data_IF_942783723321
#
_entry.id   IF_942783723321
#
_cell.length_a   1.000
_cell.length_b   1.000
_cell.length_c   1.000
_cell.angle_alpha   90.00
_cell.angle_beta   90.00
_cell.angle_gamma   90.00
#
_symmetry.space_group_name_H-M   'P 1'
#
loop_
_entity.id
_entity.type
_entity.pdbx_description
1 polymer ?
#
# COMPACT_ATOMS: atom_id res chain seq x y z
N UNK A 1 -15.89 8.69 8.31
CA UNK A 1 -14.49 9.09 7.65
C UNK A 1 -13.81 8.03 7.01
N UNK A 2 -13.45 7.34 6.16
CA UNK A 2 -12.97 6.67 5.37
C UNK A 2 -11.47 6.43 5.55
N UNK A 3 -10.69 4.66 5.73
CA UNK A 3 -9.91 4.71 5.70
C UNK A 3 -9.44 4.13 4.24
N UNK A 4 -8.81 4.59 3.13
CA UNK A 4 -8.72 3.49 2.16
C UNK A 4 -7.24 2.95 1.60
N UNK A 5 -6.91 2.02 1.54
CA UNK A 5 -5.67 1.54 1.24
C UNK A 5 -5.87 1.11 -0.54
N UNK A 6 -4.86 1.65 -1.32
CA UNK A 6 -4.94 1.28 -2.38
C UNK A 6 -3.20 0.13 -3.20
N UNK A 7 -3.91 -0.92 -3.13
CA UNK A 7 -2.17 -1.82 -3.81
C UNK A 7 -2.64 -1.75 -4.96
N UNK A 8 -1.49 -2.13 -6.07
CA UNK A 8 -1.32 -1.94 -7.22
C UNK A 8 -0.16 -3.05 -8.05
N UNK A 9 -0.99 -3.92 -8.71
CA UNK A 9 0.51 -4.19 -9.76
C UNK A 9 1.50 -2.99 -10.26
N UNK A 10 2.25 -3.45 -10.25
CA UNK A 10 3.52 -2.74 -11.24
C UNK A 10 2.76 -2.67 -12.26
N UNK A 11 3.07 -0.89 -12.73
CA UNK A 11 2.37 -0.50 -13.60
C UNK A 11 1.00 -0.10 -13.60
N UNK A 12 0.00 -0.31 -13.39
CA UNK A 12 -0.87 -0.51 -13.56
C UNK A 12 -1.69 0.74 -12.84
N UNK A 13 -1.22 2.07 -13.20
CA UNK A 13 -2.08 2.90 -13.35
C UNK A 13 -2.67 3.52 -11.53
N UNK A 14 -2.74 2.64 -10.71
CA UNK A 14 -3.16 2.57 -9.44
C UNK A 14 -2.85 3.55 -8.53
N UNK A 15 -1.46 4.27 -9.03
CA UNK A 15 -1.22 5.77 -8.39
C UNK A 15 -2.23 6.89 -8.61
N UNK A 16 -2.48 7.17 -10.11
CA UNK A 16 -3.29 7.82 -10.52
C UNK A 16 -4.72 7.95 -9.97
N UNK A 17 -5.61 6.77 -9.78
CA UNK A 17 -7.04 6.37 -8.68
C UNK A 17 -6.78 6.51 -7.99
N UNK A 18 -5.64 6.81 -7.27
CA UNK A 18 -5.20 7.18 -5.84
C UNK A 18 -5.27 8.40 -5.48
N UNK A 19 -4.47 9.33 -6.13
CA UNK A 19 -4.76 10.89 -6.16
C UNK A 19 -5.92 11.33 -6.95
N UNK A 20 -6.66 10.87 -7.73
CA UNK A 20 -7.71 11.26 -7.81
C UNK A 20 -9.14 10.92 -7.16
N UNK A 21 -9.20 9.92 -6.49
CA UNK A 21 -9.96 9.33 -5.58
C UNK A 21 -9.84 10.22 -4.27
N UNK A 22 -8.40 10.57 -3.90
CA UNK A 22 -8.14 11.78 -2.70
C UNK A 22 -8.89 12.86 -2.88
N UNK A 23 -8.95 13.64 -4.50
CA UNK A 23 -9.34 14.98 -4.74
C UNK A 23 -10.49 14.82 -4.83
N UNK A 24 -11.39 13.74 -5.35
CA UNK A 24 -12.57 13.25 -5.40
C UNK A 24 -13.35 13.26 -3.81
N UNK A 25 -12.51 12.82 -2.66
CA UNK A 25 -13.32 12.64 -1.35
C UNK A 25 -12.31 13.62 -0.33
N UNK A 26 -12.25 14.66 -1.17
CA UNK A 26 -11.29 15.53 0.52
C UNK A 26 -10.22 15.09 0.74
N UNK A 27 -9.43 13.90 0.67
CA UNK A 27 -8.72 13.36 1.78
C UNK A 27 -7.54 13.39 1.15
N UNK A 28 -6.48 13.07 2.55
CA UNK A 28 -5.23 13.03 2.40
C UNK A 28 -4.76 12.00 1.26
N UNK A 29 -3.65 12.08 0.10
CA UNK A 29 -2.80 11.29 -0.45
C UNK A 29 -1.74 11.13 -0.03
N UNK A 30 -1.73 9.67 0.75
CA UNK A 30 -0.18 9.51 1.18
C UNK A 30 0.45 7.93 0.62
N UNK A 31 1.44 8.19 0.35
CA UNK A 31 2.63 7.19 -0.15
C UNK A 31 3.80 7.10 0.67
N UNK A 32 4.78 7.85 0.22
CA UNK A 32 6.04 7.67 0.48
C UNK A 32 6.61 8.15 1.78
N UNK A 33 5.69 9.55 2.00
CA UNK A 33 5.42 10.52 3.27
C UNK A 33 5.63 9.61 4.25
N UNK A 34 4.81 8.65 4.62
CA UNK A 34 5.49 7.90 5.56
C UNK A 34 6.42 7.34 6.24
N UNK A 35 7.49 7.23 5.29
CA UNK A 35 8.52 6.51 5.11
C UNK A 35 9.39 7.77 6.12
N UNK A 36 9.28 8.86 5.64
CA UNK A 36 9.69 10.03 6.39
C UNK A 36 9.25 10.04 7.60
N UNK A 37 8.17 10.40 8.01
CA UNK A 37 7.69 10.34 9.39
C UNK A 37 8.17 9.30 10.06
N UNK A 38 8.05 7.92 9.67
CA UNK A 38 8.55 7.33 10.50
C UNK A 38 10.45 7.32 10.77
N UNK A 39 10.98 7.38 9.96
CA UNK A 39 12.63 8.09 9.82
C UNK A 39 12.38 9.22 10.76
N UNK A 40 11.70 10.39 11.08
CA UNK A 40 11.85 11.53 11.78
C UNK A 40 10.92 10.49 13.09
N UNK A 41 10.16 9.83 13.35
CA UNK A 41 9.25 9.41 14.62
C UNK A 41 10.55 8.76 15.59
N UNK A 42 11.28 7.54 14.89
CA UNK A 42 11.76 6.37 15.65
C UNK A 42 13.53 6.82 14.97
N UNK A 43 14.08 8.32 14.68
CA UNK A 43 15.06 8.52 14.19
C UNK A 43 16.03 7.66 13.64
N UNK A 44 15.41 7.21 12.61
CA UNK A 44 15.93 5.62 11.75
C UNK A 44 16.83 6.43 10.08
N UNK A 45 17.47 6.57 9.86
CA UNK A 45 17.92 6.71 8.57
C UNK A 45 16.53 6.30 7.38
N UNK A 46 16.14 7.25 6.80
CA UNK A 46 14.53 6.90 5.69
C UNK A 46 15.81 5.67 4.68
N UNK A 47 16.78 5.73 4.17
CA UNK A 47 17.16 4.45 3.41
C UNK A 47 17.41 3.40 3.90
N UNK A 48 17.46 3.09 5.09
CA UNK A 48 17.04 1.87 5.72
C UNK A 48 15.63 1.47 5.60
N UNK A 49 14.87 2.20 5.66
CA UNK A 49 13.05 2.38 5.67
C UNK A 49 13.07 1.93 4.23
N UNK A 50 13.71 2.60 3.48
CA UNK A 50 12.94 1.79 2.15
C UNK A 50 13.66 0.89 1.49
N UNK A 51 14.67 0.95 1.74
CA UNK A 51 15.54 -0.92 1.74
C UNK A 51 14.39 -2.07 2.23
N UNK A 52 13.94 -1.91 3.28
CA UNK A 52 13.19 -2.83 4.33
C UNK A 52 11.84 -3.05 3.06
N UNK A 53 11.38 -1.98 3.12
CA UNK A 53 10.10 -1.43 2.30
C UNK A 53 9.91 -2.09 1.04
N UNK A 54 11.12 -1.71 -0.23
CA UNK A 54 11.02 -1.74 -1.38
C UNK A 54 11.72 -2.46 -1.61
N UNK A 55 13.09 -3.13 -1.59
CA UNK A 55 13.88 -4.31 -1.22
C UNK A 55 13.14 -5.58 -1.46
N UNK A 56 13.72 -6.71 -2.43
CA UNK A 56 13.25 -8.07 -1.76
C UNK A 56 14.17 -8.69 -0.96
N UNK A 57 13.69 -9.74 0.13
CA UNK A 57 14.88 -10.08 1.16
C UNK A 57 16.14 -10.95 0.54
N UNK A 58 17.18 -9.89 0.97
CA UNK A 58 18.37 -10.95 0.89
C UNK A 58 18.51 -12.34 1.98
N UNK A 59 19.46 -12.73 1.37
CA UNK A 59 19.97 -14.00 2.73
C UNK A 59 19.90 -13.73 3.95
N UNK A 60 21.13 -12.53 4.19
CA UNK A 60 21.42 -12.15 5.61
C UNK A 60 19.83 -11.54 5.82
N UNK A 61 19.05 -11.07 5.24
CA UNK A 61 17.89 -9.87 5.96
C UNK A 61 17.31 -11.81 6.76
N UNK A 62 17.45 -12.80 5.61
CA UNK A 62 16.29 -14.16 6.39
C UNK A 62 17.10 -14.46 8.25
N UNK A 63 17.95 -14.19 9.09
CA UNK A 63 18.93 -14.80 9.30
C UNK A 63 18.27 -13.86 11.06
N UNK A 64 18.70 -11.93 10.00
CA UNK A 64 19.02 -10.88 11.01
C UNK A 64 17.50 -10.39 11.65
N UNK A 65 16.08 -10.54 11.22
CA UNK A 65 15.22 -10.11 11.34
C UNK A 65 14.83 -8.47 11.39
N UNK A 66 16.25 -8.00 10.42
CA UNK A 66 16.31 -6.31 10.57
C UNK A 66 14.90 -5.85 9.54
N UNK A 67 14.69 -6.69 8.94
CA UNK A 67 13.29 -5.63 7.50
C UNK A 67 12.24 -5.79 8.58
N UNK A 68 12.14 -6.98 9.65
CA UNK A 68 10.84 -6.76 10.45
C UNK A 68 10.59 -5.34 11.33
N UNK A 69 11.51 -5.34 12.15
CA UNK A 69 11.85 -3.93 12.75
C UNK A 69 11.63 -3.02 11.99
N UNK A 70 11.88 -2.62 10.73
CA UNK A 70 11.82 -1.40 9.52
C UNK A 70 10.43 -1.51 9.38
N UNK A 71 9.91 -2.58 8.95
CA UNK A 71 8.35 -2.64 8.87
C UNK A 71 7.41 -1.91 9.97
N UNK A 72 7.74 -2.45 11.20
CA UNK A 72 7.21 -2.01 12.57
C UNK A 72 7.19 -1.02 12.37
N UNK A 73 8.57 0.00 12.79
CA UNK A 73 8.66 1.92 12.23
C UNK A 73 7.40 2.29 11.70
N UNK A 74 7.61 1.54 9.69
CA UNK A 74 6.56 2.16 8.91
C UNK A 74 5.27 1.96 9.48
N UNK A 75 4.68 0.76 10.12
CA UNK A 75 3.32 0.40 10.06
C UNK A 75 2.88 1.31 10.99
N UNK A 76 4.06 1.44 12.54
CA UNK A 76 3.29 2.52 13.73
C UNK A 76 2.96 3.95 13.22
N UNK A 77 3.66 4.49 11.96
CA UNK A 77 4.02 5.80 11.69
C UNK A 77 2.38 5.86 10.95
N UNK A 78 2.42 4.90 9.90
CA UNK A 78 0.88 4.59 8.94
C UNK A 78 -0.56 4.72 9.90
N UNK A 79 0.10 3.77 10.85
CA UNK A 79 -1.22 3.65 12.23
C UNK A 79 -1.70 5.06 12.74
N UNK A 80 -0.44 5.17 13.51
CA UNK A 80 -0.48 7.18 13.74
C UNK A 80 -0.85 7.74 12.69
N UNK A 81 -1.11 7.84 11.17
CA UNK A 81 -1.39 8.85 10.78
C UNK A 81 -2.97 8.43 10.25
N UNK A 82 -3.01 7.40 10.11
CA UNK A 82 -4.58 7.17 9.62
C UNK A 82 -5.55 7.08 10.93
N UNK A 83 -4.91 7.56 12.07
CA UNK A 83 -6.15 7.96 13.18
C UNK A 83 -6.57 8.97 13.01
N UNK A 84 -6.00 10.28 12.16
CA UNK A 84 -6.51 11.53 11.90
C UNK A 84 -7.74 11.27 10.66
N UNK A 85 -7.99 10.50 10.35
CA UNK A 85 -8.70 9.97 9.29
C UNK A 85 -8.42 10.47 8.22
N UNK A 86 -9.58 9.84 7.10
CA UNK A 86 -9.16 10.75 5.66
C UNK A 86 -8.00 10.44 4.78
N UNK A 87 -7.88 9.45 4.73
CA UNK A 87 -6.39 9.01 4.35
C UNK A 87 -6.73 7.97 3.00
N UNK A 88 -6.13 8.32 2.03
CA UNK A 88 -5.92 7.27 1.15
C UNK A 88 -4.43 7.21 0.71
N UNK A 89 -3.95 6.14 1.18
CA UNK A 89 -2.93 5.05 1.55
C UNK A 89 -2.92 4.38 -0.27
N UNK A 90 -1.56 4.93 -0.87
CA UNK A 90 -1.22 4.18 -2.08
C UNK A 90 0.24 3.61 -1.76
N UNK A 91 1.11 3.82 -0.75
CA UNK A 91 1.87 3.29 -0.73
C UNK A 91 2.03 1.82 -0.46
N UNK A 92 3.64 1.12 -0.58
CA UNK A 92 4.02 -0.15 0.01
C UNK A 92 3.09 -1.26 0.65
N UNK A 93 2.22 -1.98 0.46
CA UNK A 93 2.18 -2.72 1.00
C UNK A 93 0.52 -2.76 1.88
N UNK A 94 0.31 -1.72 1.95
CA UNK A 94 -0.80 -1.03 2.86
C UNK A 94 -1.93 -1.66 3.14
N UNK A 95 -2.13 -2.74 2.59
CA UNK A 95 -3.23 -4.03 2.57
C UNK A 95 -2.70 -4.68 3.84
N UNK A 96 -1.55 -4.81 4.08
CA UNK A 96 -0.81 -5.88 4.99
C UNK A 96 -0.51 -5.08 6.20
N UNK A 97 -0.01 -3.76 6.08
CA UNK A 97 0.02 -2.62 7.58
C UNK A 97 -1.01 -2.81 7.83
N UNK A 98 -2.29 -2.16 7.07
CA UNK A 98 -3.82 -1.65 8.11
C UNK A 98 -3.87 -3.28 8.32
N UNK A 99 -4.08 -4.59 7.95
CA UNK A 99 -5.12 -5.65 8.36
C UNK A 99 -5.11 -5.87 9.26
N UNK A 100 -5.07 -5.26 10.60
CA UNK A 100 -5.80 -5.69 11.74
C UNK A 100 -6.88 -4.24 11.90
N UNK A 101 -7.15 -3.22 10.81
CA UNK A 101 -7.86 -2.07 10.56
C UNK A 101 -9.74 -2.48 10.43
N UNK A 102 -10.36 -2.64 10.84
CA UNK A 102 -11.73 -3.59 10.29
C UNK A 102 -11.94 -2.35 9.24
N UNK A 103 -11.77 -1.16 9.21
CA UNK A 103 -12.80 -0.24 8.36
C UNK A 103 -11.91 0.19 7.42
N UNK A 104 -10.51 -0.35 7.33
CA UNK A 104 -10.03 0.14 5.87
C UNK A 104 -10.41 -0.87 4.86
N UNK A 105 -11.11 0.46 3.92
CA UNK A 105 -11.30 -0.26 2.84
C UNK A 105 -9.70 -0.54 1.45
N UNK A 106 -9.93 -2.02 1.89
CA UNK A 106 -8.59 -2.74 1.10
C UNK A 106 -9.03 -2.82 -0.52
N UNK A 107 -8.36 -1.85 -1.26
CA UNK A 107 -8.34 -2.00 -3.10
C UNK A 107 -7.34 -2.56 -3.56
N UNK A 108 -7.63 -3.04 -4.98
CA UNK A 108 -6.46 -3.62 -5.42
C UNK A 108 -6.50 -3.31 -6.88
N UNK A 109 -5.63 -2.39 -7.74
CA UNK A 109 -5.70 -2.13 -8.86
C UNK A 109 -4.96 -3.11 -9.87
N UNK A 110 -5.85 -3.73 -10.86
CA UNK A 110 -4.95 -4.40 -12.26
C UNK A 110 -5.26 -3.29 -13.16
N UNK A 111 -3.97 -4.12 -13.85
CA UNK A 111 -4.21 -3.70 -15.81
C UNK A 111 -3.64 -5.19 -16.11
N UNK A 112 -4.32 -5.16 -17.62
CA UNK A 112 -3.51 -5.97 -18.62
C UNK A 112 -2.35 -6.01 -18.55
N UNK A 113 -1.34 -7.14 -19.03
CA UNK A 113 0.16 -7.07 -18.78
C UNK A 113 0.39 -6.25 -20.17
N UNK A 114 -0.51 -6.27 -21.21
CA UNK A 114 0.08 -5.57 -22.45
C UNK A 114 -0.69 -3.58 -22.62
N UNK A 115 -1.45 -3.49 -21.46
CA UNK A 115 -1.63 -2.18 -20.94
C UNK A 115 -0.16 -1.31 -20.24
N UNK A 116 0.13 -2.58 -19.25
CA UNK A 116 1.13 -2.35 -18.48
C UNK A 116 2.85 -2.26 -19.14
N UNK A 117 2.91 -3.09 -20.58
CA UNK A 117 4.05 -2.63 -20.95
C UNK A 117 3.93 -1.46 -21.92
N UNK A 118 2.96 -0.88 -22.21
CA UNK A 118 2.82 0.13 -23.21
C UNK A 118 3.01 1.16 -22.07
N UNK A 119 2.95 1.35 -20.95
CA UNK A 119 2.96 2.59 -20.15
C UNK A 119 4.24 2.57 -20.11
N UNK A 120 4.82 1.48 -19.69
CA UNK A 120 6.85 1.46 -19.52
C UNK A 120 7.04 1.94 -20.73
N UNK A 121 7.28 1.60 -21.76
CA UNK A 121 7.59 2.06 -22.84
C UNK A 121 7.36 3.10 -23.05
N UNK A 122 6.34 3.72 -23.04
CA UNK A 122 6.16 5.16 -23.13
C UNK A 122 6.53 6.15 -22.04
N UNK A 123 6.79 5.77 -20.57
CA UNK A 123 7.07 6.71 -19.72
C UNK A 123 9.05 6.23 -19.92
N UNK A 124 9.04 5.13 -19.83
CA UNK A 124 11.20 4.71 -19.70
C UNK A 124 11.98 5.00 -21.11
N UNK A 125 11.08 4.91 -22.21
CA UNK A 125 11.89 5.01 -23.35
C UNK A 125 12.44 3.46 -23.93
N UNK A 126 11.73 2.56 -23.35
CA UNK A 126 12.68 1.19 -23.47
C UNK A 126 11.63 0.55 -24.57
N UNK A 127 12.36 -1.17 -24.98
CA UNK A 127 11.78 -1.79 -25.85
C UNK A 127 10.53 -2.46 -25.17
N UNK A 128 9.62 -3.10 -25.87
CA UNK A 128 8.26 -4.09 -25.22
C UNK A 128 9.06 -5.31 -24.25
N UNK A 129 10.49 -5.65 -24.70
CA UNK A 129 10.75 -7.10 -24.27
C UNK A 129 11.82 -6.67 -22.85
N UNK A 130 12.24 -5.32 -23.39
CA UNK A 130 12.65 -4.84 -21.45
C UNK A 130 11.62 -4.27 -20.79
N UNK A 131 10.55 -3.82 -21.18
CA UNK A 131 9.46 -3.29 -20.26
C UNK A 131 8.93 -4.60 -19.26
N UNK A 132 8.60 -5.68 -20.31
CA UNK A 132 8.20 -6.88 -20.03
C UNK A 132 9.03 -7.71 -18.89
N UNK A 133 10.22 -7.49 -18.95
CA UNK A 133 11.32 -7.76 -17.90
C UNK A 133 11.43 -7.17 -16.79
N UNK A 134 11.46 -5.72 -16.63
CA UNK A 134 11.14 -4.86 -15.62
C UNK A 134 9.81 -4.85 -14.73
N UNK A 135 8.93 -5.55 -16.05
CA UNK A 135 7.15 -5.73 -15.19
C UNK A 135 7.80 -7.03 -14.21
N UNK A 136 8.34 -7.62 -15.05
CA UNK A 136 8.30 -9.23 -14.06
C UNK A 136 8.96 -9.54 -13.14
N UNK A 137 10.05 -8.54 -13.01
CA UNK A 137 10.98 -8.58 -11.87
C UNK A 137 10.00 -7.53 -10.64
N UNK A 138 9.67 -6.70 -11.00
CA UNK A 138 9.02 -5.55 -9.76
C UNK A 138 8.00 -6.32 -9.31
N UNK A 139 7.44 -7.06 -9.84
CA UNK A 139 6.12 -8.18 -9.54
C UNK A 139 6.73 -9.54 -8.73
N UNK A 140 7.64 -9.99 -8.88
CA UNK A 140 8.41 -11.33 -8.50
C UNK A 140 9.29 -10.24 -7.10
N UNK A 141 9.86 -9.14 -7.05
CA UNK A 141 10.05 -8.60 -5.93
C UNK A 141 9.52 -8.52 -4.53
N UNK A 142 8.02 -8.04 -5.19
CA UNK A 142 6.52 -7.90 -4.44
C UNK A 142 6.29 -9.01 -3.91
N UNK A 143 5.77 -10.18 -4.47
CA UNK A 143 5.36 -11.37 -4.09
C UNK A 143 6.57 -12.24 -3.18
N UNK A 144 7.96 -11.93 -3.30
CA UNK A 144 8.76 -12.49 -2.47
C UNK A 144 8.99 -11.81 -1.25
N UNK A 145 9.09 -10.44 -1.10
CA UNK A 145 8.76 -9.38 -0.38
C UNK A 145 7.54 -9.33 0.77
N UNK A 146 6.17 -10.15 0.02
CA UNK A 146 4.74 -10.74 1.04
C UNK A 146 4.64 -11.63 1.42
N UNK A 147 5.52 -12.81 0.73
CA UNK A 147 5.65 -13.99 1.23
C UNK A 147 6.98 -14.26 2.65
N UNK A 148 8.23 -13.67 2.41
CA UNK A 148 8.68 -13.30 3.82
C UNK A 148 8.06 -13.25 4.37
N UNK A 149 7.79 -11.92 4.72
CA UNK A 149 7.08 -11.03 6.09
C UNK A 149 5.73 -11.50 6.21
N UNK A 150 4.61 -11.84 5.62
CA UNK A 150 3.43 -12.15 5.98
C UNK A 150 2.97 -13.61 5.62
N UNK A 151 3.72 -14.42 4.80
CA UNK A 151 3.58 -15.65 3.92
C UNK A 151 2.36 -15.72 3.69
N UNK A 152 2.19 -14.70 2.61
CA UNK A 152 0.86 -14.46 1.73
C UNK A 152 1.34 -14.27 0.63
N UNK A 153 0.29 -14.80 -0.29
CA UNK A 153 0.69 -13.61 -1.72
C UNK A 153 -0.37 -12.58 -1.70
N UNK A 154 0.68 -11.26 -2.96
CA UNK A 154 -0.24 -10.56 -2.84
C UNK A 154 -1.20 -10.56 -4.28
N UNK A 155 -1.15 -11.59 -5.31
CA UNK A 155 -1.62 -11.97 -6.18
C UNK A 155 -3.65 -12.88 -5.55
N UNK A 156 -3.37 -12.96 -3.90
CA UNK A 156 -4.67 -13.36 -3.19
C UNK A 156 -5.79 -12.51 -3.13
N UNK A 157 -6.91 -12.43 -3.64
CA UNK A 157 -8.22 -11.71 -4.11
C UNK A 157 -8.64 -11.76 -2.64
N UNK A 158 -8.62 -12.53 -1.79
CA UNK A 158 -9.08 -12.45 0.00
C UNK A 158 -8.67 -11.44 0.86
N UNK A 159 -7.24 -10.84 0.33
CA UNK A 159 -6.66 -10.12 1.21
C UNK A 159 -7.26 -8.13 0.53
N UNK A 160 -8.26 -8.68 0.17
CA UNK A 160 -9.20 -7.35 -0.39
C UNK A 160 -10.69 -6.98 -1.00
N UNK A 161 -11.03 -6.13 -0.32
CA UNK A 161 -12.16 -6.20 -0.50
C UNK A 161 -12.96 -5.25 -1.66
N UNK A 162 -12.28 -4.95 -2.54
CA UNK A 162 -12.28 -4.71 -3.98
C UNK A 162 -11.06 -4.93 -5.04
N UNK A 163 -11.31 -5.21 -6.08
CA UNK A 163 -10.39 -5.59 -7.24
C UNK A 163 -10.57 -4.96 -8.48
N UNK A 164 -10.35 -4.19 -9.05
CA UNK A 164 -10.82 -3.29 -9.72
C UNK A 164 -9.55 -3.80 -11.35
N UNK A 165 -9.99 -3.63 -12.35
CA UNK A 165 -9.19 -3.67 -13.66
C UNK A 165 -9.30 -2.70 -14.48
N UNK A 166 -8.10 -1.61 -14.67
CA UNK A 166 -8.42 -0.24 -15.30
C UNK A 166 -7.65 -1.49 -17.10
N UNK A 167 -8.30 -0.52 -18.09
CA UNK A 167 -8.65 -0.84 -19.55
C UNK A 167 -9.64 -1.09 -19.82
N UNK A 168 -11.03 -2.07 -19.66
CA UNK A 168 -12.58 -1.60 -19.72
C UNK A 168 -13.12 -0.87 -19.36
N UNK A 169 -12.39 -0.82 -17.85
CA UNK A 169 -13.00 0.36 -16.87
C UNK A 169 -11.87 1.40 -16.84
N UNK A 170 -12.32 2.38 -17.45
CA UNK A 170 -11.41 3.70 -16.81
C UNK A 170 -11.18 4.21 -15.96
N UNK A 171 -10.05 5.42 -15.78
CA UNK A 171 -9.72 5.32 -13.88
C UNK A 171 -10.78 6.47 -13.48
N UNK A 172 -11.75 7.31 -13.99
CA UNK A 172 -12.83 7.68 -13.35
C UNK A 172 -14.13 6.71 -13.20
N UNK A 173 -14.16 5.47 -13.61
CA UNK A 173 -15.08 4.49 -12.97
C UNK A 173 -14.52 3.95 -12.04
N UNK A 174 -13.53 3.92 -12.01
CA UNK A 174 -12.36 2.90 -10.33
C UNK A 174 -12.94 3.94 -9.55
N UNK A 175 -12.50 5.33 -9.92
CA UNK A 175 -12.90 6.15 -8.94
C UNK A 175 -13.86 6.44 -8.26
N UNK A 176 -14.90 6.48 -8.88
CA UNK A 176 -16.37 6.33 -8.41
C UNK A 176 -17.01 4.95 -7.87
N UNK A 177 -16.73 3.86 -8.43
CA UNK A 177 -17.25 2.52 -7.59
C UNK A 177 -16.22 2.70 -6.29
N UNK A 178 -14.98 2.92 -6.02
CA UNK A 178 -14.21 2.74 -4.79
C UNK A 178 -14.79 4.14 -3.85
N UNK A 179 -15.48 5.20 -4.62
CA UNK A 179 -15.52 6.26 -3.63
C UNK A 179 -17.28 5.56 -3.20
N UNK A 180 -18.04 5.11 -3.90
CA UNK A 180 -19.08 4.88 -3.93
C UNK A 180 -19.13 3.63 -2.74
N UNK A 181 -18.33 2.54 -2.67
CA UNK A 181 -17.86 1.66 -1.11
C UNK A 181 -17.41 2.49 -0.33
N UNK A 182 -16.83 3.34 -0.12
CA UNK A 182 -15.75 3.85 0.69
C UNK A 182 -17.66 4.53 1.64
N UNK A 183 -18.16 4.51 1.28
CA UNK A 183 -19.32 5.33 2.09
C UNK A 183 -20.36 4.49 2.89
N UNK A 184 -19.94 3.05 2.46
CA UNK A 184 -21.22 1.83 2.78
C UNK A 184 -20.36 1.89 5.01
N UNK A 185 -21.32 1.51 5.46
CA UNK A 185 -21.08 1.65 6.99
C UNK A 185 -19.83 0.98 7.47
N UNK A 186 -19.81 -0.26 6.46
CA UNK A 186 -18.30 -1.30 7.00
C UNK A 186 -17.29 -0.36 6.81
N UNK A 187 -16.94 0.76 6.16
CA UNK A 187 -15.93 1.69 6.01
C UNK A 187 -15.71 2.74 6.77
N UNK A 188 -16.71 2.83 7.46
CA UNK A 188 -17.21 4.22 7.90
C UNK A 188 -15.87 4.18 9.54
N UNK A 189 -15.23 5.18 9.76
CA UNK A 189 -14.72 5.44 11.19
C UNK A 189 -15.73 5.68 11.96
N UNK A 190 -16.34 5.20 13.34
CA UNK A 190 -17.09 5.21 14.29
C UNK A 190 -15.84 5.41 15.23
N UNK A 191 -16.52 5.99 16.27
CA UNK A 191 -15.92 6.05 17.72
C UNK A 191 -15.20 4.73 18.28
N UNK A 192 -16.06 3.48 18.14
CA UNK A 192 -15.53 2.03 18.75
C UNK A 192 -13.98 2.00 17.66
N UNK A 193 -14.03 2.53 16.29
CA UNK A 193 -13.00 2.18 15.26
C UNK A 193 -12.00 2.86 15.84
N UNK A 194 -12.33 4.33 15.88
CA UNK A 194 -11.62 5.19 16.60
C UNK A 194 -10.40 4.62 17.89
N UNK A 195 -11.20 4.30 18.67
CA UNK A 195 -10.13 3.81 19.74
C UNK A 195 -9.36 2.58 19.44
N UNK A 196 -10.32 1.28 18.56
CA UNK A 196 -9.29 0.89 18.09
C UNK A 196 -8.17 1.05 17.08
N UNK A 197 -7.96 2.23 17.05
CA UNK A 197 -6.81 2.53 15.92
C UNK A 197 -5.83 2.38 16.84
N UNK A 198 -6.50 3.72 17.88
CA UNK A 198 -5.61 3.89 19.11
C UNK A 198 -4.95 3.19 19.81
N UNK A 199 -5.21 2.38 20.01
CA UNK A 199 -4.90 0.90 20.55
C UNK A 199 -3.72 -0.02 19.79
N UNK A 200 -3.81 -0.20 18.20
CA UNK A 200 -2.94 -0.74 17.36
C UNK A 200 -2.24 -0.12 17.15
N UNK A 201 -2.09 1.53 16.93
CA UNK A 201 -1.12 2.44 17.18
C UNK A 201 0.22 2.54 18.54
N UNK A 202 -0.51 2.36 19.55
CA UNK A 202 0.07 2.56 20.84
C UNK A 202 0.49 1.08 20.79
N UNK A 203 0.34 -0.58 20.27
CA UNK A 203 0.56 -1.64 20.28
C UNK A 203 1.80 -1.26 19.22
N UNK A 204 1.81 -1.03 18.15
CA UNK A 204 2.71 -0.64 17.13
C UNK A 204 4.05 -0.02 17.51
N UNK A 205 3.85 0.87 17.93
CA UNK A 205 5.30 1.80 18.74
C UNK A 205 5.63 1.05 20.04
N UNK A 206 5.08 0.20 20.38
CA UNK A 206 5.63 -0.53 21.77
C UNK A 206 6.41 -1.46 21.07
N UNK A 207 6.07 -2.45 20.04
CA UNK A 207 6.03 -3.03 19.25
C UNK A 207 7.82 -3.04 18.18
N UNK A 208 7.75 -1.53 17.98
CA UNK A 208 8.97 -0.72 17.15
C UNK A 208 9.84 -0.55 17.71
N UNK A 209 9.40 -0.12 19.49
CA UNK A 209 10.68 -0.31 20.25
C UNK A 209 11.36 -1.40 20.94
N UNK A 210 10.81 -1.99 21.08
CA UNK A 210 11.00 -2.90 21.27
C UNK A 210 12.05 -3.66 20.91
#
# INVERSE_FOLDING_TARGET
>A
MPIITISRGSYSRGKEVAERLARELGHQCISREIILEASEQFNIPEIQLVHAIEDAPSFLDRVTRGKERYVAYVRAALLRRVQVGDVVYHGFAGHLLLRDVPSALKVRILARIEDRIQEVVKRDRVSEDEARERIAKADDERRKWSHHLYRVDPGDVSLYDIVLRIGPMTLDDAVGAIALAARLPAFQTTPEVRKTLAELADRADAEARS
#
